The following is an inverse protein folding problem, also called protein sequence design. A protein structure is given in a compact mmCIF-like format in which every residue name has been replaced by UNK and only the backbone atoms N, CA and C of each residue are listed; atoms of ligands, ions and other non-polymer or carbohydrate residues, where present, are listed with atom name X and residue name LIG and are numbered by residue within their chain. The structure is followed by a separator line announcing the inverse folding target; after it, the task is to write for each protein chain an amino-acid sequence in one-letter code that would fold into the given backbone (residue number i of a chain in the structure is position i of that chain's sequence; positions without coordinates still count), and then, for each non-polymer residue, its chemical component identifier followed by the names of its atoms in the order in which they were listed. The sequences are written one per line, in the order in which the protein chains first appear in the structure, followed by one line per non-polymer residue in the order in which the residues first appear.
data_IF_513435134319
#
_entry.id   IF_513435134319
#
_cell.length_a   1.000
_cell.length_b   1.000
_cell.length_c   1.000
_cell.angle_alpha   90.00
_cell.angle_beta   90.00
_cell.angle_gamma   90.00
#
_symmetry.space_group_name_H-M   'P 1'
#
loop_
_entity.id
_entity.type
_entity.pdbx_description
1 polymer ?
#
# COMPACT_ATOMS: atom_id res chain seq x y z
N UNK A 1 1.96 2.23 0.31
CA UNK A 1 3.36 1.91 0.58
C UNK A 1 3.36 2.31 1.82
N UNK A 2 3.11 3.62 2.11
CA UNK A 2 3.45 4.54 3.10
C UNK A 2 2.68 3.82 4.87
N UNK A 3 1.51 3.31 4.30
CA UNK A 3 0.86 2.44 5.28
C UNK A 3 1.62 1.28 5.87
N UNK A 4 1.71 0.45 5.18
CA UNK A 4 3.02 -0.97 4.79
C UNK A 4 3.88 -0.33 5.85
N UNK A 5 4.61 0.68 5.38
CA UNK A 5 6.39 1.12 5.58
C UNK A 5 6.06 1.41 7.26
N UNK A 6 4.88 1.85 7.93
CA UNK A 6 4.62 2.53 9.10
C UNK A 6 4.18 1.11 9.56
N UNK A 7 3.61 0.11 9.33
CA UNK A 7 3.23 -1.13 9.78
C UNK A 7 4.39 -1.57 10.63
N UNK A 8 5.20 -1.24 9.87
CA UNK A 8 6.70 -2.66 9.47
C UNK A 8 7.56 -1.73 10.41
N UNK A 9 7.95 -0.37 10.55
CA UNK A 9 8.22 0.31 11.60
C UNK A 9 7.54 0.27 13.08
N UNK A 10 6.51 0.18 13.40
CA UNK A 10 5.84 -0.13 14.53
C UNK A 10 5.98 -1.69 14.73
N UNK A 11 5.94 -2.75 13.57
CA UNK A 11 6.14 -4.12 14.64
C UNK A 11 7.97 -4.31 14.77
N UNK A 12 8.95 -3.40 14.08
CA UNK A 12 9.74 -3.38 14.84
C UNK A 12 10.12 -2.83 16.28
N UNK A 13 9.63 -1.94 16.38
CA UNK A 13 9.41 -1.28 17.39
C UNK A 13 8.96 -1.87 18.66
N UNK A 14 8.23 -2.38 18.37
CA UNK A 14 7.55 -3.10 19.45
C UNK A 14 8.04 -4.90 19.63
N UNK A 15 8.21 -5.55 18.72
CA UNK A 15 8.32 -7.04 18.71
C UNK A 15 10.55 -7.17 18.76
N UNK A 16 10.99 -6.10 18.28
CA UNK A 16 12.74 -5.64 18.26
C UNK A 16 12.72 -6.14 16.74
N UNK A 17 14.16 -6.92 16.48
CA UNK A 17 15.05 -7.09 14.90
C UNK A 17 15.70 -8.05 15.79
N UNK A 18 15.64 -9.09 14.94
CA UNK A 18 14.51 -10.13 14.35
C UNK A 18 13.27 -10.30 15.34
N UNK A 19 12.07 -9.66 14.75
CA UNK A 19 10.95 -9.61 15.61
C UNK A 19 10.60 -11.02 16.13
N UNK A 20 10.61 -10.60 17.78
CA UNK A 20 9.73 -12.01 17.99
C UNK A 20 8.39 -12.10 18.31
N UNK A 21 7.29 -12.46 17.39
CA UNK A 21 5.92 -11.87 17.55
C UNK A 21 5.30 -13.57 18.65
N UNK A 22 4.47 -12.66 19.74
CA UNK A 22 3.90 -13.90 20.26
C UNK A 22 3.25 -15.09 19.84
N UNK A 23 3.35 -16.16 19.70
CA UNK A 23 2.85 -17.50 19.45
C UNK A 23 1.32 -17.58 19.52
N UNK A 24 0.85 -16.79 20.47
CA UNK A 24 -0.74 -17.23 20.92
C UNK A 24 -1.88 -16.29 20.73
N UNK A 25 -1.57 -15.28 19.49
CA UNK A 25 -2.51 -14.45 18.57
C UNK A 25 -3.57 -15.28 17.95
N UNK A 26 -4.35 -16.32 18.12
CA UNK A 26 -5.36 -16.98 17.91
C UNK A 26 -6.12 -16.15 17.00
N UNK A 27 -6.65 -15.98 16.19
CA UNK A 27 -7.50 -15.57 14.87
C UNK A 27 -8.99 -14.63 16.44
N UNK A 28 -8.07 -13.83 16.89
CA UNK A 28 -9.54 -12.41 17.18
C UNK A 28 -9.47 -11.91 15.49
N UNK A 29 -11.00 -12.54 15.01
CA UNK A 29 -11.54 -11.75 14.58
C UNK A 29 -12.08 -10.90 15.00
N UNK A 30 -11.29 -9.51 14.88
CA UNK A 30 -12.32 -7.75 15.40
C UNK A 30 -13.85 -8.85 14.96
N UNK A 31 -14.59 -8.99 15.50
CA UNK A 31 -16.08 -8.53 15.16
C UNK A 31 -16.37 -7.32 14.91
N UNK A 32 -16.34 -6.58 14.26
CA UNK A 32 -17.01 -5.34 13.97
C UNK A 32 -18.17 -5.67 14.32
N UNK A 33 -19.06 -5.58 15.55
CA UNK A 33 -20.40 -6.01 15.40
C UNK A 33 -20.94 -4.60 14.90
N UNK A 34 -21.41 -4.65 13.80
CA UNK A 34 -22.07 -3.59 12.92
C UNK A 34 -23.14 -4.32 12.37
N UNK A 35 -24.58 -4.20 12.82
CA UNK A 35 -25.76 -4.22 12.27
C UNK A 35 -26.28 -3.17 11.49
N UNK A 36 -25.81 -3.61 10.65
CA UNK A 36 -27.03 -3.07 9.11
C UNK A 36 -27.49 -4.42 8.30
N UNK A 37 -28.49 -4.53 8.86
CA UNK A 37 -29.25 -5.78 7.69
C UNK A 37 -29.89 -5.11 6.76
N UNK A 38 -28.86 -5.22 5.32
CA UNK A 38 -29.45 -4.61 3.80
C UNK A 38 -29.70 -5.97 3.49
N UNK A 39 -30.97 -6.14 3.59
CA UNK A 39 -31.70 -7.15 2.53
C UNK A 39 -31.36 -6.82 1.06
N UNK A 40 -30.65 -7.67 0.79
CA UNK A 40 -30.92 -7.57 -0.80
C UNK A 40 -29.69 -9.23 -1.27
N UNK A 41 -30.64 -10.13 -2.05
CA UNK A 41 -29.77 -11.48 -2.60
C UNK A 41 -29.11 -10.98 -3.88
N UNK A 42 -28.24 -11.34 -4.12
CA UNK A 42 -27.56 -11.31 -5.01
C UNK A 42 -26.43 -11.74 -5.16
N UNK A 43 -25.99 -13.02 -5.61
CA UNK A 43 -24.91 -13.34 -5.57
C UNK A 43 -23.34 -13.18 -6.09
N UNK A 44 -22.55 -12.22 -5.68
CA UNK A 44 -21.17 -12.71 -5.88
C UNK A 44 -20.55 -13.01 -4.59
N UNK A 45 -19.91 -14.12 -4.74
CA UNK A 45 -18.91 -14.63 -3.41
C UNK A 45 -17.93 -13.84 -2.98
N UNK A 46 -17.69 -13.81 -1.32
CA UNK A 46 -16.41 -13.22 -0.92
C UNK A 46 -15.13 -13.92 -1.11
N UNK A 47 -14.98 -14.18 -2.65
CA UNK A 47 -13.66 -14.71 -3.14
C UNK A 47 -12.15 -13.79 -3.05
N UNK A 48 -12.38 -12.35 -2.93
CA UNK A 48 -11.31 -11.25 -2.78
C UNK A 48 -10.73 -11.42 -1.68
N UNK A 49 -11.70 -11.58 -0.26
CA UNK A 49 -11.54 -11.37 1.03
C UNK A 49 -10.98 -12.91 1.30
N UNK A 50 -11.09 -13.55 0.63
CA UNK A 50 -10.57 -15.28 1.22
C UNK A 50 -9.18 -15.18 0.91
N UNK A 51 -8.88 -14.81 -0.42
CA UNK A 51 -7.85 -14.67 -1.34
C UNK A 51 -6.76 -13.80 -0.73
N UNK A 52 -7.06 -12.36 0.00
CA UNK A 52 -6.01 -11.70 0.38
C UNK A 52 -5.90 -12.03 1.98
N UNK A 53 -6.51 -13.13 2.56
CA UNK A 53 -5.99 -13.47 3.81
C UNK A 53 -4.93 -14.89 3.56
N UNK A 54 -3.68 -14.38 2.91
CA UNK A 54 -2.60 -15.17 3.09
C UNK A 54 -2.38 -15.48 4.86
N UNK A 55 -1.95 -16.61 4.90
CA UNK A 55 -1.86 -16.61 6.65
C UNK A 55 -0.64 -15.86 7.48
N UNK A 56 -0.33 -14.83 7.20
CA UNK A 56 0.62 -13.96 7.49
C UNK A 56 0.30 -12.67 8.46
N UNK A 57 0.23 -12.67 9.39
CA UNK A 57 -0.63 -11.51 10.36
C UNK A 57 -0.02 -10.10 10.16
N UNK A 58 1.35 -10.33 10.25
CA UNK A 58 2.61 -9.29 10.95
C UNK A 58 2.83 -9.16 9.01
N UNK A 59 2.94 -7.92 8.58
CA UNK A 59 4.06 -7.13 7.74
C UNK A 59 4.92 -7.57 7.75
N UNK A 60 5.83 -7.68 8.47
CA UNK A 60 7.33 -8.68 8.43
C UNK A 60 7.14 -10.11 7.74
N UNK A 61 6.27 -10.90 8.35
CA UNK A 61 6.35 -12.42 7.73
C UNK A 61 5.56 -12.31 6.10
N UNK A 62 5.00 -11.16 5.59
CA UNK A 62 4.68 -11.08 4.44
C UNK A 62 5.99 -10.73 3.59
N UNK A 63 6.67 -9.79 4.14
CA UNK A 63 8.00 -9.56 3.47
C UNK A 63 9.21 -10.69 3.52
N UNK A 64 9.24 -11.71 4.42
CA UNK A 64 9.84 -12.68 5.12
C UNK A 64 9.07 -14.08 3.44
N UNK A 65 8.05 -13.89 3.18
CA UNK A 65 7.70 -14.74 2.24
C UNK A 65 8.14 -14.35 0.76
N UNK A 66 8.06 -12.93 0.51
CA UNK A 66 9.24 -13.16 -0.63
C UNK A 66 10.45 -12.96 -0.88
N UNK A 67 11.27 -13.92 0.25
CA UNK A 67 12.18 -14.05 0.10
C UNK A 67 13.10 -13.02 0.16
N UNK A 68 12.69 -11.73 0.93
CA UNK A 68 13.54 -11.77 1.77
C UNK A 68 14.44 -11.61 2.98
N UNK A 69 15.83 -10.98 3.24
CA UNK A 69 16.26 -11.15 4.29
C UNK A 69 15.77 -10.32 5.50
N UNK A 70 16.35 -10.34 6.70
CA UNK A 70 15.74 -9.47 7.99
C UNK A 70 16.27 -8.31 8.05
N UNK A 71 17.38 -8.44 7.47
CA UNK A 71 18.07 -7.40 7.44
C UNK A 71 17.81 -6.19 6.40
N UNK A 72 17.39 -6.74 5.14
CA UNK A 72 16.44 -5.86 4.03
C UNK A 72 15.31 -5.86 4.24
N UNK A 73 14.51 -6.35 4.94
CA UNK A 73 13.14 -6.34 5.46
C UNK A 73 13.09 -4.73 6.34
N UNK A 74 14.02 -4.62 7.16
CA UNK A 74 14.65 -3.16 8.11
C UNK A 74 14.12 -2.14 6.98
N UNK A 75 14.66 -1.92 6.04
CA UNK A 75 15.18 -1.02 5.22
C UNK A 75 13.71 -0.37 4.37
N UNK A 76 12.99 -1.27 4.65
CA UNK A 76 11.24 -1.02 3.99
C UNK A 76 10.68 -0.10 4.99
N UNK A 77 10.74 0.38 6.42
CA UNK A 77 10.38 0.91 6.97
C UNK A 77 10.34 1.95 6.89
N UNK A 78 11.48 2.67 5.66
CA UNK A 78 12.09 3.83 4.87
C UNK A 78 10.37 3.58 3.75
N UNK A 79 10.00 4.48 3.23
CA UNK A 79 8.85 4.55 2.22
C UNK A 79 9.88 4.60 1.20
N UNK A 80 11.10 5.66 0.91
CA UNK A 80 11.75 6.27 0.06
C UNK A 80 12.90 4.02 -0.57
N UNK A 81 12.42 3.60 0.25
CA UNK A 81 13.18 2.42 -0.27
C UNK A 81 12.69 1.39 -1.03
N UNK A 82 10.94 1.79 -0.89
CA UNK A 82 10.05 0.90 -1.58
C UNK A 82 9.74 1.29 -3.10
N UNK A 83 10.13 2.71 -3.46
CA UNK A 83 10.23 3.38 -4.24
C UNK A 83 11.48 2.97 -5.24
N UNK A 84 12.56 2.56 -4.83
CA UNK A 84 13.92 2.12 -5.26
C UNK A 84 13.94 0.87 -5.64
N UNK A 85 13.22 -0.47 -4.55
CA UNK A 85 13.30 -1.75 -5.21
C UNK A 85 12.32 -2.08 -5.58
N UNK A 86 11.47 -2.33 -5.19
CA UNK A 86 9.89 -2.50 -6.68
C UNK A 86 9.98 -2.19 -8.19
N UNK A 87 9.85 -0.50 -7.90
CA UNK A 87 9.52 -0.28 -9.49
C UNK A 87 10.64 -0.94 -10.14
N UNK A 88 11.94 -1.09 -10.38
CA UNK A 88 13.22 -1.75 -11.09
C UNK A 88 12.50 -3.26 -11.06
N UNK A 89 12.42 -4.34 -9.94
CA UNK A 89 11.70 -5.83 -10.49
C UNK A 89 10.18 -5.46 -10.89
N UNK A 90 9.45 -4.77 -10.96
CA UNK A 90 8.21 -4.53 -11.97
C UNK A 90 8.68 -4.60 -13.63
N UNK A 91 9.53 -3.77 -13.70
CA UNK A 91 10.08 -4.02 -15.21
C UNK A 91 11.22 -4.86 -15.51
N UNK A 92 11.59 -5.78 -14.80
CA UNK A 92 12.11 -6.89 -15.04
C UNK A 92 11.45 -8.01 -15.04
N UNK A 93 9.78 -8.30 -14.64
CA UNK A 93 9.01 -8.88 -15.14
C UNK A 93 8.11 -9.03 -15.99
N UNK A 94 7.91 -7.58 -16.09
CA UNK A 94 7.17 -7.36 -17.54
C UNK A 94 8.11 -7.38 -18.72
N UNK A 95 9.44 -7.56 -18.57
CA UNK A 95 10.50 -7.84 -19.75
C UNK A 95 10.43 -9.28 -20.09
N UNK A 96 10.42 -9.84 -18.64
CA UNK A 96 10.89 -11.39 -18.75
C UNK A 96 9.50 -11.61 -19.17
N UNK A 97 7.96 -11.09 -19.16
CA UNK A 97 6.82 -11.55 -19.41
C UNK A 97 6.63 -11.33 -21.32
N UNK A 98 7.66 -10.72 -21.86
CA UNK A 98 7.61 -10.31 -23.12
C UNK A 98 6.82 -9.19 -23.77
N UNK A 99 6.15 -8.15 -22.83
CA UNK A 99 5.64 -6.79 -22.72
C UNK A 99 6.52 -5.89 -24.01
N UNK A 100 5.70 -5.36 -24.93
CA UNK A 100 5.97 -4.79 -26.22
C UNK A 100 5.70 -3.47 -25.71
N UNK A 101 6.39 -2.78 -24.68
CA UNK A 101 6.30 -1.45 -24.03
C UNK A 101 7.55 -0.89 -24.28
N UNK A 102 7.23 0.26 -24.34
CA UNK A 102 8.62 1.19 -24.61
C UNK A 102 9.20 1.95 -23.37
N UNK A 103 10.42 1.06 -22.68
CA UNK A 103 10.98 1.50 -21.34
C UNK A 103 11.15 2.58 -21.18
N UNK A 104 11.68 3.50 -22.49
CA UNK A 104 12.05 5.10 -21.90
C UNK A 104 10.95 6.00 -21.95
N UNK A 105 9.83 5.23 -21.79
CA UNK A 105 8.82 5.78 -21.20
C UNK A 105 8.34 6.02 -19.82
N UNK A 106 8.89 5.25 -19.11
CA UNK A 106 8.56 4.74 -17.75
C UNK A 106 9.28 5.62 -16.71
N UNK A 107 8.22 5.85 -15.88
CA UNK A 107 8.52 6.74 -14.70
C UNK A 107 7.99 6.35 -13.47
N UNK A 108 7.98 6.82 -12.50
CA UNK A 108 7.72 6.95 -10.64
C UNK A 108 6.84 8.17 -10.78
N UNK A 109 5.78 8.22 -10.22
CA UNK A 109 4.54 9.25 -9.82
C UNK A 109 4.48 9.87 -8.15
N UNK A 110 5.77 9.78 -7.27
CA UNK A 110 5.63 10.89 -6.46
C UNK A 110 6.25 11.74 -6.78
N UNK A 111 6.94 12.55 -5.82
CA UNK A 111 7.75 13.73 -5.84
C UNK A 111 9.33 13.70 -5.47
N UNK A 112 9.40 12.43 -5.32
CA UNK A 112 11.49 12.03 -5.97
C UNK A 112 11.35 12.19 -8.21
N UNK A 113 10.41 11.96 -8.28
CA UNK A 113 10.10 12.29 -9.95
C UNK A 113 9.88 13.93 -9.82
N UNK A 114 10.74 15.09 -10.31
CA UNK A 114 10.44 16.20 -10.88
C UNK A 114 9.99 16.45 -12.11
N UNK A 115 10.20 15.61 -12.65
CA UNK A 115 9.43 16.20 -13.85
C UNK A 115 7.93 15.64 -13.99
N UNK A 116 7.45 14.79 -13.18
CA UNK A 116 6.37 14.70 -13.42
C UNK A 116 5.76 15.09 -12.06
N UNK A 117 5.95 15.01 -11.34
CA UNK A 117 5.88 16.40 -9.86
C UNK A 117 5.32 17.71 -10.67
N UNK A 118 6.16 18.20 -11.55
CA UNK A 118 6.18 19.55 -12.26
C UNK A 118 4.78 19.17 -13.30
N UNK A 119 4.71 18.59 -13.78
CA UNK A 119 3.56 18.08 -14.80
C UNK A 119 2.44 17.73 -13.81
N UNK A 120 2.23 17.72 -12.74
CA UNK A 120 0.98 17.73 -12.16
C UNK A 120 0.46 18.84 -11.36
N UNK A 121 1.51 19.79 -10.73
CA UNK A 121 1.66 21.08 -10.76
C UNK A 121 1.02 21.94 -11.66
N UNK A 122 1.78 21.55 -12.62
CA UNK A 122 0.63 22.88 -13.76
C UNK A 122 -0.22 22.11 -14.28
N UNK A 123 -0.68 20.70 -14.10
CA UNK A 123 -2.05 20.59 -14.55
C UNK A 123 -3.16 21.01 -12.93
N UNK A 124 -3.06 21.12 -12.01
CA UNK A 124 -3.62 21.49 -10.96
C UNK A 124 -3.68 23.03 -10.15
N UNK A 125 -2.54 23.43 -11.18
CA UNK A 125 -2.75 25.15 -11.30
C UNK A 125 -3.63 25.37 -12.45
N UNK A 126 -3.92 24.94 -13.42
CA UNK A 126 -4.49 25.12 -14.30
C UNK A 126 -6.17 24.75 -13.94
N UNK A 127 -6.39 23.54 -13.79
CA UNK A 127 -7.54 23.55 -12.94
C UNK A 127 -8.02 24.62 -11.85
N UNK A 128 -7.41 24.94 -11.40
CA UNK A 128 -7.52 26.20 -10.02
C UNK A 128 -8.05 27.10 -10.89
N UNK A 129 -7.16 27.74 -12.38
CA UNK A 129 -7.82 28.65 -12.75
C UNK A 129 -8.66 28.32 -13.28
N UNK A 130 -9.20 27.14 -14.03
CA UNK A 130 -10.36 26.88 -14.50
C UNK A 130 -11.68 26.56 -13.51
N UNK A 131 -11.49 27.35 -12.32
CA UNK A 131 -12.64 27.06 -11.35
C UNK A 131 -13.34 25.87 -11.15
N UNK A 132 -12.37 24.70 -11.38
CA UNK A 132 -12.68 23.28 -11.75
C UNK A 132 -12.25 22.47 -9.67
N UNK A 133 -11.15 23.37 -8.84
CA UNK A 133 -10.63 22.89 -7.67
C UNK A 133 -11.89 23.84 -6.67
N UNK A 134 -12.27 23.81 -5.98
CA UNK A 134 -12.96 24.61 -4.96
C UNK A 134 -12.00 23.62 -3.39
N UNK A 135 -12.23 24.69 -2.77
CA UNK A 135 -12.59 24.14 -0.89
C UNK A 135 -13.42 24.42 -0.45
N UNK A 136 -13.98 23.62 0.51
CA UNK A 136 -15.24 23.99 1.35
C UNK A 136 -15.28 22.89 2.23
N UNK A 137 -16.17 23.02 3.36
CA UNK A 137 -16.93 21.52 4.25
C UNK A 137 -17.49 20.52 3.18
N UNK A 138 -17.55 19.08 3.22
CA UNK A 138 -17.63 18.17 2.43
C UNK A 138 -17.85 17.04 3.34
N UNK A 139 -18.98 16.43 3.12
CA UNK A 139 -19.27 15.15 3.35
C UNK A 139 -18.52 13.97 2.98
N UNK A 140 -16.84 13.48 3.73
CA UNK A 140 -16.39 12.60 2.85
C UNK A 140 -16.32 10.96 4.13
N UNK A 141 -15.98 10.00 3.40
CA UNK A 141 -15.64 9.18 4.16
C UNK A 141 -13.92 9.63 5.00
N UNK A 142 -14.34 9.07 6.20
CA UNK A 142 -12.37 9.63 6.61
C UNK A 142 -12.27 8.60 7.73
N UNK A 143 -10.91 8.11 7.85
CA UNK A 143 -10.63 7.39 8.57
C UNK A 143 -9.56 8.10 9.81
N UNK A 144 -10.25 7.67 11.10
CA UNK A 144 -9.55 8.56 12.15
C UNK A 144 -7.50 7.78 12.51
N UNK A 145 -7.53 6.59 12.01
CA UNK A 145 -6.38 6.48 12.04
C UNK A 145 -5.76 6.76 10.98
N UNK A 146 -6.40 7.15 9.97
CA UNK A 146 -5.11 7.90 8.78
C UNK A 146 -4.98 9.56 8.73
N UNK A 147 -5.42 9.89 9.44
CA UNK A 147 -5.36 11.14 10.25
C UNK A 147 -3.68 11.44 10.71
#
# INVERSE_FOLDING_TARGET
IKACADKLKREMELYGFPPKFPEDVAVEKEKEVNEFVIKDKSKGKKSKAAAKAGGAKFQWQIMESLGLKDNEIKDFANTDHWLKYFPPLAISDLKNMGLKADWRRSFITTDENPFYDSFVRWQFNHLKAANRIKFGKRYTIFSPKDD
#
